data_IF_874082766115
#
_entry.id   IF_874082766115
#
_cell.length_a   1.000
_cell.length_b   1.000
_cell.length_c   1.000
_cell.angle_alpha   90.00
_cell.angle_beta   90.00
_cell.angle_gamma   90.00
#
_symmetry.space_group_name_H-M   'P 1'
#
loop_
_entity.id
_entity.type
_entity.pdbx_description
1 polymer ?
#
# COMPACT_ATOMS: atom_id res chain seq x y z
N UNK A 1 -6.98 -0.23 -17.31
CA UNK A 1 -7.17 1.03 -16.51
C UNK A 1 -6.31 1.43 -15.27
N UNK A 2 -6.10 0.55 -14.34
CA UNK A 2 -5.90 0.44 -12.81
C UNK A 2 -4.33 1.42 -12.93
N UNK A 3 -3.25 0.97 -13.53
CA UNK A 3 -2.05 1.22 -13.92
C UNK A 3 -1.87 2.91 -14.12
N UNK A 4 -2.75 3.28 -14.93
CA UNK A 4 -2.47 4.21 -15.58
C UNK A 4 -3.22 5.54 -14.54
N UNK A 5 -4.12 5.03 -14.14
CA UNK A 5 -5.02 6.14 -12.29
C UNK A 5 -3.80 5.86 -11.51
N UNK A 6 -3.14 4.92 -10.73
CA UNK A 6 -2.27 4.69 -10.46
C UNK A 6 -1.19 5.67 -10.44
N UNK A 7 0.10 5.90 -11.57
CA UNK A 7 0.38 7.26 -12.46
C UNK A 7 -0.15 8.15 -12.02
N UNK A 8 -0.91 8.75 -12.74
CA UNK A 8 -1.76 9.75 -12.12
C UNK A 8 -2.02 10.15 -10.86
N UNK A 9 -2.12 9.51 -9.79
CA UNK A 9 -2.30 9.78 -8.45
C UNK A 9 -0.93 10.11 -7.68
N UNK A 10 -0.24 9.35 -8.28
CA UNK A 10 1.90 9.85 -7.88
C UNK A 10 2.10 11.31 -8.26
N UNK A 11 1.18 11.62 -9.45
CA UNK A 11 1.65 12.96 -9.96
C UNK A 11 0.92 13.58 -9.23
N UNK A 12 -0.01 13.44 -8.84
CA UNK A 12 -1.84 13.90 -8.12
C UNK A 12 -1.05 14.39 -6.58
N UNK A 13 -0.61 13.34 -5.89
CA UNK A 13 -0.23 13.52 -4.54
C UNK A 13 0.89 13.76 -4.33
N UNK A 14 1.80 13.91 -5.34
CA UNK A 14 3.01 14.59 -4.72
C UNK A 14 4.04 13.67 -4.56
N UNK A 15 4.27 12.59 -5.13
CA UNK A 15 5.09 11.08 -5.28
C UNK A 15 4.80 10.26 -4.24
N UNK A 16 5.26 9.02 -3.96
CA UNK A 16 5.27 7.81 -3.76
C UNK A 16 5.57 8.15 -1.69
N UNK A 17 6.53 8.98 -1.38
CA UNK A 17 6.69 9.78 0.09
C UNK A 17 5.56 10.23 0.10
N UNK A 18 4.99 10.68 -0.01
CA UNK A 18 3.70 11.80 0.31
C UNK A 18 2.13 10.79 0.45
N UNK A 19 2.35 9.46 -0.52
CA UNK A 19 1.21 9.02 -0.56
C UNK A 19 1.52 7.90 0.13
N UNK A 20 2.57 7.16 0.57
CA UNK A 20 3.25 6.69 1.82
C UNK A 20 2.84 7.06 3.08
N UNK A 21 3.02 8.03 3.58
CA UNK A 21 2.93 8.92 4.35
C UNK A 21 0.85 9.16 5.10
N UNK A 22 0.97 9.30 3.71
CA UNK A 22 -0.57 9.82 3.78
C UNK A 22 -1.54 8.04 4.25
N UNK A 23 -0.97 7.27 3.37
CA UNK A 23 -1.57 5.77 3.78
C UNK A 23 -1.44 5.21 4.75
N UNK A 24 -0.16 5.59 5.71
CA UNK A 24 0.60 4.65 7.13
C UNK A 24 0.68 5.64 7.55
N UNK A 25 0.61 5.11 8.94
CA UNK A 25 0.71 5.39 10.02
C UNK A 25 2.69 5.25 10.18
N UNK A 26 3.13 6.87 10.39
CA UNK A 26 5.06 6.73 10.16
C UNK A 26 5.26 7.18 11.85
N UNK A 27 6.30 6.41 12.10
CA UNK A 27 7.61 6.92 13.41
C UNK A 27 8.45 7.98 12.86
N UNK A 28 8.14 9.02 13.71
CA UNK A 28 9.50 10.14 13.81
C UNK A 28 10.68 9.39 12.68
N UNK A 29 11.12 10.28 11.75
CA UNK A 29 12.35 9.60 11.07
C UNK A 29 11.79 8.68 10.46
N UNK A 30 11.12 7.73 10.33
CA UNK A 30 10.90 6.68 9.29
C UNK A 30 10.69 7.36 7.72
N UNK A 31 11.68 6.56 7.01
CA UNK A 31 12.03 7.26 5.51
C UNK A 31 11.39 5.79 4.47
N UNK A 32 11.06 6.16 3.17
CA UNK A 32 10.53 5.63 2.27
C UNK A 32 11.79 5.15 2.15
N UNK A 33 12.42 3.87 1.20
CA UNK A 33 13.79 3.52 0.74
C UNK A 33 12.89 3.39 -1.27
N UNK A 34 12.15 2.49 -0.79
CA UNK A 34 11.65 2.12 -2.36
C UNK A 34 10.11 1.66 -2.78
N UNK A 35 9.37 1.67 -3.39
CA UNK A 35 8.00 1.49 -3.87
C UNK A 35 8.00 0.73 -5.12
N UNK A 36 7.16 -0.36 -5.16
CA UNK A 36 7.04 -1.69 -6.11
C UNK A 36 5.68 -1.81 -6.42
N UNK A 37 4.95 -1.21 -7.72
CA UNK A 37 3.96 -1.31 -8.25
C UNK A 37 3.50 -3.50 -8.10
N UNK A 38 3.07 -3.81 -7.70
CA UNK A 38 2.65 -5.02 -7.13
C UNK A 38 1.35 -5.87 -7.39
N UNK A 39 1.36 -7.08 -7.46
CA UNK A 39 0.18 -7.94 -7.05
C UNK A 39 0.50 -8.73 -6.00
N UNK A 40 -0.73 -8.76 -5.01
CA UNK A 40 -1.01 -9.33 -3.55
C UNK A 40 -1.51 -10.49 -4.27
N UNK A 41 -1.23 -11.65 -4.01
CA UNK A 41 -2.09 -13.15 -4.16
C UNK A 41 -2.59 -13.36 -2.77
N UNK A 42 -3.95 -13.16 -3.07
CA UNK A 42 -5.47 -13.59 -2.16
C UNK A 42 -5.85 -14.90 -2.91
N UNK A 43 -6.35 -15.48 -1.92
CA UNK A 43 -7.07 -16.83 -1.96
C UNK A 43 -8.48 -16.51 -3.04
N UNK A 44 -9.13 -15.06 -2.70
CA UNK A 44 -9.88 -14.50 -4.10
C UNK A 44 -9.65 -13.63 -5.47
N UNK A 45 -8.18 -14.27 -5.41
CA UNK A 45 -7.31 -13.85 -6.41
C UNK A 45 -6.40 -12.65 -6.41
N UNK A 46 -5.47 -12.26 -7.31
CA UNK A 46 -4.31 -11.19 -7.27
C UNK A 46 -4.93 -9.78 -7.33
N UNK A 47 -4.81 -8.78 -6.00
CA UNK A 47 -4.89 -7.67 -6.22
C UNK A 47 -3.85 -7.38 -6.44
N UNK A 48 -4.35 -5.80 -7.12
CA UNK A 48 -3.41 -4.84 -7.88
C UNK A 48 -2.91 -3.90 -6.61
N UNK A 49 -1.98 -3.12 -6.32
CA UNK A 49 -1.75 -2.15 -5.23
C UNK A 49 0.50 -1.57 -5.55
N UNK A 50 0.78 -1.12 -4.43
CA UNK A 50 1.91 -0.91 -4.11
C UNK A 50 2.48 -1.87 -3.38
N UNK A 51 3.57 -2.09 -3.23
CA UNK A 51 4.69 -2.56 -1.93
C UNK A 51 5.26 -1.38 -1.55
N UNK A 52 5.54 -0.75 -0.56
CA UNK A 52 6.54 0.26 -0.04
C UNK A 52 7.09 -0.36 1.23
N UNK A 53 8.79 0.06 0.75
CA UNK A 53 10.16 -0.35 1.65
C UNK A 53 10.46 0.63 2.43
N UNK A 54 10.20 0.83 3.67
CA UNK A 54 10.56 1.99 4.64
C UNK A 54 11.85 1.68 5.66
N UNK A 55 12.14 2.09 6.55
CA UNK A 55 13.57 2.00 7.28
C UNK A 55 13.12 1.16 8.36
N UNK A 56 11.14 1.14 8.48
CA UNK A 56 10.54 0.62 9.70
C UNK A 56 9.62 -0.54 9.66
N UNK A 57 9.04 -0.70 8.21
CA UNK A 57 8.35 -1.67 7.31
C UNK A 57 8.36 -2.18 5.85
N UNK A 58 8.12 -3.06 5.88
CA UNK A 58 7.11 -3.26 5.04
C UNK A 58 5.63 -3.14 4.67
N UNK A 59 5.12 -2.48 3.13
CA UNK A 59 3.65 -2.01 3.86
C UNK A 59 3.35 -1.69 2.45
N UNK A 60 2.28 -2.59 2.03
CA UNK A 60 1.10 -2.88 0.90
C UNK A 60 -0.06 -1.99 1.01
N UNK A 61 -0.75 -1.32 -0.16
CA UNK A 61 -2.09 -0.83 -0.26
C UNK A 61 -2.33 -1.14 -1.77
N UNK A 62 -3.24 -1.51 -1.45
CA UNK A 62 -4.71 -1.51 -3.01
C UNK A 62 -4.56 -0.33 -3.55
N UNK A 63 -4.58 -1.03 -4.95
CA UNK A 63 -4.66 0.34 -5.74
C UNK A 63 -5.69 1.29 -6.01
N UNK A 64 -7.17 0.25 -5.76
CA UNK A 64 -8.37 0.45 -5.43
C UNK A 64 -8.63 0.03 -4.11
N UNK A 65 -10.10 0.51 -3.60
CA UNK A 65 -10.82 -0.18 -2.70
C UNK A 65 -11.28 -1.27 -3.06
N UNK A 66 -11.31 -2.61 -2.39
CA UNK A 66 -12.28 -3.59 -2.58
C UNK A 66 -13.48 -4.11 -1.84
N UNK A 67 -14.57 -4.27 -2.84
CA UNK A 67 -15.82 -4.70 -1.79
C UNK A 67 -15.82 -5.29 -1.13
N UNK A 68 -16.37 -6.28 0.11
CA UNK A 68 -16.91 -6.70 0.74
C UNK A 68 -18.36 -7.14 1.13
N UNK A 69 -19.05 -7.82 1.91
CA UNK A 69 -20.08 -8.10 2.82
C UNK A 69 -20.04 -7.85 3.87
N UNK A 70 -20.46 -6.41 4.54
CA UNK A 70 -20.95 -6.25 5.95
C UNK A 70 -22.35 -6.73 5.99
N UNK A 71 -23.13 -8.11 6.69
CA UNK A 71 -24.20 -8.62 6.30
C UNK A 71 -24.69 -8.32 5.06
N UNK A 72 -26.23 -7.52 4.99
CA UNK A 72 -26.65 -7.57 3.66
C UNK A 72 -26.04 -6.17 2.58
N UNK A 73 -24.91 -5.25 3.87
CA UNK A 73 -24.76 -4.19 2.72
C UNK A 73 -23.56 -4.47 2.19
N UNK A 74 -22.90 -3.97 1.14
CA UNK A 74 -21.75 -3.68 0.36
C UNK A 74 -21.14 -2.54 0.44
N UNK A 75 -19.96 -3.32 1.09
CA UNK A 75 -18.90 -1.82 1.68
C UNK A 75 -17.62 -1.90 0.85
N UNK A 76 -16.93 -0.96 1.03
CA UNK A 76 -15.36 -0.65 -0.16
C UNK A 76 -14.05 -0.49 0.99
N UNK A 77 -13.23 -1.06 0.58
CA UNK A 77 -12.01 -0.83 1.70
C UNK A 77 -10.79 -0.99 0.98
N UNK A 78 -10.13 -0.02 1.22
CA UNK A 78 -7.93 -0.28 0.76
C UNK A 78 -7.58 -1.78 1.30
N UNK A 79 -7.30 -2.59 0.78
CA UNK A 79 -6.52 -3.72 1.82
C UNK A 79 -4.80 -3.45 1.75
N UNK A 80 -4.83 -3.21 2.85
CA UNK A 80 -4.09 -3.04 3.73
C UNK A 80 -3.21 -4.11 4.61
N UNK A 81 -1.53 -4.15 4.41
CA UNK A 81 -0.75 -4.76 5.70
C UNK A 81 0.41 -4.10 5.60
N UNK A 82 0.80 -4.28 6.47
CA UNK A 82 2.52 -3.97 7.26
C UNK A 82 2.90 -4.79 7.90
N UNK A 83 4.38 -5.24 7.40
CA UNK A 83 4.82 -6.18 8.75
C UNK A 83 6.11 -4.88 8.97
N UNK A 84 6.38 -4.75 10.64
CA UNK A 84 7.52 -4.12 10.86
C UNK A 84 8.67 -4.57 10.82
N UNK A 85 9.53 -4.23 9.83
CA UNK A 85 11.00 -4.77 9.91
C UNK A 85 11.66 -4.57 10.95
N UNK A 86 12.44 -5.49 11.85
CA UNK A 86 13.45 -6.05 12.60
C UNK A 86 14.30 -4.98 12.33
N UNK A 87 14.49 -4.18 13.51
CA UNK A 87 15.89 -3.35 13.07
C UNK A 87 17.36 -4.30 12.48
N UNK A 88 17.30 -5.32 12.95
CA UNK A 88 18.41 -6.04 12.60
C UNK A 88 18.32 -7.13 11.42
N UNK A 89 17.51 -7.01 10.79
CA UNK A 89 17.24 -8.00 9.60
C UNK A 89 17.61 -7.72 8.05
N UNK A 90 18.68 -6.42 8.12
CA UNK A 90 19.42 -6.16 7.04
C UNK A 90 20.78 -6.51 7.49
N UNK A 91 21.10 -8.02 7.06
CA UNK A 91 21.88 -8.67 6.49
C UNK A 91 21.51 -9.95 5.67
#
# INVERSE_FOLDING_TARGET
MGRIAQGTKVLAEGGYEKIFRQTFETVPEEKLQDSFACYLSTSAGPVMGVLYVSTEKLAYCSDSPLSYKNGTQTEWSYYKVFFLQPLHACI
#
